data_IF_568092865263
#
_entry.id   IF_568092865263
#
_cell.length_a   1.000
_cell.length_b   1.000
_cell.length_c   1.000
_cell.angle_alpha   90.00
_cell.angle_beta   90.00
_cell.angle_gamma   90.00
#
_symmetry.space_group_name_H-M   'P 1'
#
loop_
_entity.id
_entity.type
_entity.pdbx_description
1 polymer ?
#
# COMPACT_ATOMS: atom_id res chain seq x y z
N UNK A 1 -2.98 -7.58 -5.38
CA UNK A 1 -3.19 -6.22 -5.28
C UNK A 1 -4.16 -5.47 -4.51
N UNK A 2 -5.79 -6.51 -4.20
CA UNK A 2 -7.09 -6.16 -4.36
C UNK A 2 -7.10 -6.35 -2.84
N UNK A 3 -6.31 -6.28 -1.76
CA UNK A 3 -6.72 -6.86 -0.50
C UNK A 3 -6.13 -4.87 -0.03
N UNK A 4 -4.67 -4.66 -0.87
CA UNK A 4 -4.17 -4.04 -0.29
C UNK A 4 -4.58 -2.50 -0.61
N UNK A 5 -5.66 -2.65 -1.60
CA UNK A 5 -6.19 -1.30 -2.36
C UNK A 5 -8.08 -1.44 -1.41
N UNK A 6 -8.65 -2.43 -1.47
CA UNK A 6 -9.38 -2.37 -0.35
C UNK A 6 -9.31 -1.85 1.29
N UNK A 7 -8.21 -2.03 1.54
CA UNK A 7 -7.60 -1.77 2.77
C UNK A 7 -7.48 -0.08 3.20
N UNK A 8 -6.60 0.32 1.83
CA UNK A 8 -6.36 1.74 1.26
C UNK A 8 -7.18 2.18 1.27
N UNK A 9 -8.22 2.37 0.61
CA UNK A 9 -9.22 2.75 -0.25
C UNK A 9 -9.99 3.51 1.60
N UNK A 10 -10.73 4.55 1.06
CA UNK A 10 -11.20 5.39 2.00
C UNK A 10 -12.46 4.44 2.46
N UNK A 11 -12.69 3.97 3.56
CA UNK A 11 -14.19 3.40 4.25
C UNK A 11 -13.44 1.98 5.31
N UNK A 12 -14.17 1.20 6.13
CA UNK A 12 -13.98 0.72 7.03
C UNK A 12 -14.20 -1.16 6.09
N UNK A 13 -12.90 -1.27 6.64
CA UNK A 13 -12.67 -3.00 5.78
C UNK A 13 -13.54 -4.04 6.77
N UNK A 14 -14.57 -4.83 5.69
CA UNK A 14 -15.34 -6.14 6.33
C UNK A 14 -14.89 -7.21 5.33
N UNK A 15 -14.25 -8.88 5.75
CA UNK A 15 -13.89 -9.77 5.11
C UNK A 15 -14.34 -10.79 5.89
N UNK A 16 -14.97 -11.48 4.68
CA UNK A 16 -15.16 -13.25 5.16
C UNK A 16 -14.28 -14.11 5.59
N UNK A 17 -14.90 -15.24 6.64
CA UNK A 17 -13.60 -15.88 6.84
C UNK A 17 -13.52 -16.39 5.69
N UNK A 18 -12.40 -17.54 5.77
CA UNK A 18 -11.81 -18.15 3.99
C UNK A 18 -10.66 -17.72 2.97
N UNK A 19 -11.42 -15.66 3.39
CA UNK A 19 -10.54 -15.36 2.48
C UNK A 19 -9.18 -15.01 2.58
N UNK A 20 -8.91 -14.67 3.95
CA UNK A 20 -7.82 -14.52 4.78
C UNK A 20 -6.79 -15.75 4.56
N UNK A 21 -6.89 -16.80 4.18
CA UNK A 21 -5.79 -17.66 3.31
C UNK A 21 -6.25 -18.22 2.30
N UNK A 22 -6.99 -17.78 1.56
CA UNK A 22 -7.56 -18.29 0.31
C UNK A 22 -8.42 -19.44 -0.09
N UNK A 23 -9.38 -19.88 0.43
CA UNK A 23 -9.98 -20.73 0.86
C UNK A 23 -10.65 -20.95 -0.86
N UNK A 24 -10.65 -22.44 -1.31
CA UNK A 24 -11.14 -22.60 -2.94
C UNK A 24 -12.17 -23.11 -3.21
N UNK A 25 -12.99 -23.50 -1.96
CA UNK A 25 -14.28 -24.00 -2.25
C UNK A 25 -15.29 -22.88 -1.52
N UNK A 26 -16.71 -22.75 -1.98
CA UNK A 26 -17.50 -22.03 -1.64
C UNK A 26 -17.64 -22.31 -0.12
N UNK A 27 -18.13 -21.28 0.68
CA UNK A 27 -18.33 -21.22 2.07
C UNK A 27 -19.60 -22.13 2.30
N UNK A 28 -19.91 -23.51 3.26
CA UNK A 28 -20.71 -24.23 2.97
C UNK A 28 -21.13 -24.33 5.29
N UNK A 29 -22.20 -23.94 5.47
CA UNK A 29 -22.41 -23.54 6.97
C UNK A 29 -22.26 -24.60 7.84
N UNK A 30 -22.59 -26.36 6.86
CA UNK A 30 -22.71 -27.67 7.36
C UNK A 30 -21.26 -28.10 7.43
N UNK A 31 -20.31 -27.51 7.10
CA UNK A 31 -18.83 -27.96 7.48
C UNK A 31 -18.14 -26.84 7.99
N UNK A 32 -16.69 -27.25 8.58
CA UNK A 32 -15.78 -26.00 9.26
C UNK A 32 -15.19 -25.70 7.78
N UNK A 33 -14.18 -24.93 7.82
CA UNK A 33 -13.12 -23.95 7.00
C UNK A 33 -12.84 -24.81 6.39
N UNK A 34 -11.67 -25.01 5.58
CA UNK A 34 -10.27 -25.83 4.93
C UNK A 34 -9.22 -25.46 5.80
N UNK A 35 -9.44 -25.83 6.82
CA UNK A 35 -8.08 -25.06 7.68
C UNK A 35 -6.69 -26.07 7.22
N UNK A 36 -6.72 -26.94 6.36
CA UNK A 36 -5.20 -27.74 5.73
C UNK A 36 -5.07 -27.06 4.83
N UNK A 37 -5.71 -26.27 4.04
CA UNK A 37 -4.88 -25.21 3.17
C UNK A 37 -3.80 -24.19 3.67
N UNK A 38 -3.88 -24.26 4.78
CA UNK A 38 -2.54 -23.27 5.76
C UNK A 38 -1.19 -24.61 6.09
N UNK A 39 -1.34 -25.80 5.36
CA UNK A 39 0.04 -26.68 4.96
C UNK A 39 0.50 -26.50 3.73
N UNK A 40 -0.31 -25.96 2.66
CA UNK A 40 0.76 -25.50 1.26
C UNK A 40 1.07 -24.26 1.41
N UNK A 41 2.79 -23.86 0.84
CA UNK A 41 3.10 -22.77 1.39
C UNK A 41 2.55 -21.57 0.82
N UNK A 42 1.98 -22.01 -0.54
CA UNK A 42 1.39 -20.33 -1.06
C UNK A 42 -0.28 -19.81 -0.22
N UNK A 43 -0.75 -20.91 0.47
CA UNK A 43 -1.80 -20.35 1.31
C UNK A 43 -1.64 -19.33 2.93
N UNK A 44 -0.21 -20.28 3.43
CA UNK A 44 0.00 -19.54 4.65
C UNK A 44 0.81 -18.23 4.02
N UNK A 45 1.64 -18.51 3.05
CA UNK A 45 2.53 -17.26 2.57
C UNK A 45 1.37 -16.15 2.52
N UNK A 46 0.27 -16.29 1.63
CA UNK A 46 -0.99 -15.50 1.45
C UNK A 46 -1.42 -14.87 2.80
N UNK A 47 -1.97 -15.91 3.99
CA UNK A 47 -2.03 -15.76 5.21
C UNK A 47 -0.69 -14.88 6.44
N UNK A 48 0.09 -14.38 5.50
CA UNK A 48 1.48 -14.32 6.07
C UNK A 48 1.29 -12.49 5.60
N UNK A 49 0.83 -12.35 4.32
CA UNK A 49 0.12 -10.96 4.07
C UNK A 49 -0.64 -10.18 4.22
N UNK A 50 -2.01 -11.44 4.63
CA UNK A 50 -2.75 -10.50 5.40
C UNK A 50 -2.48 -9.91 6.15
N UNK A 51 -1.95 -10.92 7.06
CA UNK A 51 -1.54 -10.77 8.95
C UNK A 51 -0.86 -9.33 9.09
N UNK A 52 0.40 -9.66 7.87
CA UNK A 52 1.19 -7.80 7.59
C UNK A 52 -0.07 -6.96 7.62
N UNK A 53 -0.67 -6.84 6.24
CA UNK A 53 -1.37 -5.70 6.31
C UNK A 53 -2.16 -5.29 7.28
N UNK A 54 -2.67 -6.17 8.06
CA UNK A 54 -3.45 -6.30 9.31
C UNK A 54 -3.04 -5.20 10.18
N UNK A 55 -2.06 -5.84 10.56
CA UNK A 55 -0.93 -5.26 11.42
C UNK A 55 -0.22 -3.67 11.06
N UNK A 56 -0.41 -3.20 9.91
CA UNK A 56 -0.02 -1.94 9.14
C UNK A 56 -1.22 -1.23 9.16
N UNK A 57 -2.31 -1.55 8.96
CA UNK A 57 -3.89 -1.07 9.26
C UNK A 57 -4.03 -0.42 10.25
N UNK A 58 -3.66 -1.30 11.41
CA UNK A 58 -3.67 -1.04 12.94
C UNK A 58 -2.48 0.05 12.84
N UNK A 59 -1.32 -0.17 12.56
CA UNK A 59 0.13 0.91 12.84
C UNK A 59 -0.51 2.23 12.72
N UNK A 60 -0.63 2.69 11.14
CA UNK A 60 -0.65 3.73 10.59
C UNK A 60 -2.15 4.15 10.48
N UNK A 61 -2.42 5.40 11.25
CA UNK A 61 -3.96 5.35 11.32
C UNK A 61 -4.15 6.08 9.68
N UNK A 62 -3.43 7.01 9.19
CA UNK A 62 -3.79 6.97 7.67
C UNK A 62 -4.85 5.96 7.22
N UNK A 63 -4.58 5.01 7.08
CA UNK A 63 -6.07 3.33 6.71
C UNK A 63 -7.25 4.03 7.29
N UNK A 64 -7.33 4.60 8.36
CA UNK A 64 -8.74 4.77 8.54
C UNK A 64 -8.83 6.12 9.45
N UNK A 65 -8.20 7.08 9.56
CA UNK A 65 -8.55 8.53 10.37
C UNK A 65 -8.76 9.37 8.95
N UNK A 66 -10.07 10.24 8.96
CA UNK A 66 -10.48 11.09 7.99
C UNK A 66 -11.33 10.54 6.56
N UNK A 67 -11.60 9.11 7.20
CA UNK A 67 -11.95 8.43 5.87
C UNK A 67 -13.40 9.32 5.16
N UNK A 68 -14.50 10.19 6.10
CA UNK A 68 -14.75 10.69 5.57
C UNK A 68 -14.62 12.43 4.76
N UNK A 69 -13.32 12.94 5.05
CA UNK A 69 -13.02 14.43 4.79
C UNK A 69 -11.80 13.97 3.29
N UNK A 70 -12.31 14.42 2.22
CA UNK A 70 -11.85 14.32 0.91
C UNK A 70 -10.32 14.72 0.94
N UNK A 71 -10.25 15.61 1.99
CA UNK A 71 -8.36 16.27 2.48
C UNK A 71 -7.33 14.84 2.56
N UNK A 72 -8.41 14.01 3.43
CA UNK A 72 -7.20 12.82 3.92
C UNK A 72 -7.03 11.76 2.37
N UNK A 73 -7.57 12.19 1.73
CA UNK A 73 -7.28 11.14 0.22
C UNK A 73 -6.74 11.95 -1.57
N UNK A 74 -5.88 11.53 -1.83
CA UNK A 74 -5.78 11.90 -2.94
C UNK A 74 -5.03 10.91 -3.90
N UNK A 75 -5.55 10.73 -5.40
CA UNK A 75 -5.72 10.64 -6.25
C UNK A 75 -3.61 10.60 -6.80
N UNK A 76 -3.10 9.52 -6.90
CA UNK A 76 -1.42 9.97 -7.21
C UNK A 76 -1.54 9.90 -8.94
N UNK A 77 -2.05 8.40 -9.30
CA UNK A 77 -2.31 8.57 -10.56
C UNK A 77 -3.55 7.54 -10.73
N UNK A 78 -4.53 8.00 -11.30
CA UNK A 78 -5.69 7.33 -12.05
C UNK A 78 -6.19 7.48 -13.04
N UNK A 79 -5.65 8.41 -14.34
CA UNK A 79 -5.62 9.09 -15.30
C UNK A 79 -5.38 7.94 -16.56
N UNK A 80 -4.75 6.94 -16.41
CA UNK A 80 -3.92 6.00 -17.52
C UNK A 80 -4.44 4.48 -17.39
N UNK A 81 -5.98 4.40 -17.82
CA UNK A 81 -6.47 3.03 -17.28
C UNK A 81 -5.80 1.96 -18.47
N UNK A 82 -5.08 2.41 -19.64
CA UNK A 82 -4.62 1.54 -20.15
C UNK A 82 -3.19 0.94 -19.91
N UNK A 83 -2.67 1.38 -18.51
CA UNK A 83 -1.80 0.85 -17.74
C UNK A 83 -2.10 -0.60 -16.71
N UNK A 84 -3.50 -0.32 -16.87
CA UNK A 84 -4.29 -1.15 -15.57
C UNK A 84 -3.59 -0.76 -13.95
N UNK A 85 -3.46 0.41 -13.93
CA UNK A 85 -2.24 1.07 -12.53
C UNK A 85 -3.61 2.02 -11.79
N UNK A 86 -2.77 2.34 -11.13
CA UNK A 86 -3.55 3.70 -10.22
C UNK A 86 -3.00 3.73 -8.67
N UNK A 87 -2.65 4.74 -8.17
CA UNK A 87 -1.59 5.26 -6.92
C UNK A 87 -3.33 6.04 -5.99
N UNK A 88 -2.99 5.56 -4.65
CA UNK A 88 -3.35 6.67 -3.63
C UNK A 88 -2.80 7.07 -2.68
N UNK A 89 -3.17 8.27 -2.36
CA UNK A 89 -2.43 8.70 -0.99
C UNK A 89 -3.23 8.86 -0.15
N UNK A 90 -2.96 8.63 0.82
CA UNK A 90 -3.56 8.75 2.49
C UNK A 90 -3.22 9.77 3.66
N UNK A 91 -3.84 10.31 4.11
CA UNK A 91 -3.25 11.21 5.55
C UNK A 91 -3.75 10.83 6.77
N UNK A 92 -2.92 10.33 7.02
CA UNK A 92 -3.99 10.14 9.02
C UNK A 92 -3.75 11.97 9.31
N UNK A 93 -3.62 11.53 10.69
CA UNK A 93 -3.52 12.46 11.79
C UNK A 93 -1.45 11.97 12.29
N UNK A 94 -0.84 11.34 12.20
CA UNK A 94 0.48 10.78 12.66
C UNK A 94 1.00 10.31 11.49
N UNK A 95 0.49 9.79 10.83
CA UNK A 95 1.11 9.35 9.75
C UNK A 95 0.59 9.82 8.36
N UNK A 96 1.30 9.63 6.72
CA UNK A 96 0.64 9.42 5.47
C UNK A 96 1.59 8.26 4.74
N UNK A 97 0.32 7.55 4.24
CA UNK A 97 1.22 6.45 3.26
C UNK A 97 0.27 7.03 1.95
N UNK A 98 1.49 6.44 0.92
CA UNK A 98 0.47 6.05 -0.37
C UNK A 98 0.94 4.19 -0.79
N UNK A 99 -0.10 4.05 -1.58
CA UNK A 99 0.02 2.74 -2.57
C UNK A 99 0.02 3.10 -3.91
N UNK A 100 0.79 1.97 -4.98
CA UNK A 100 0.40 2.38 -6.11
C UNK A 100 0.40 0.82 -6.61
N UNK A 101 -0.68 0.67 -7.64
CA UNK A 101 -1.23 -0.68 -7.83
C UNK A 101 -0.84 -1.16 -9.38
N UNK A 102 -0.81 -2.39 -9.58
CA UNK A 102 -0.71 -3.06 -11.28
C UNK A 102 -1.52 -3.81 -10.82
N UNK A 103 -2.84 -3.86 -11.69
CA UNK A 103 -3.48 -4.61 -12.06
C UNK A 103 -3.72 -5.71 -13.48
N UNK A 104 -2.60 -5.40 -14.22
CA UNK A 104 -2.24 -5.84 -15.15
C UNK A 104 -1.63 -6.87 -15.25
N UNK A 105 -1.53 -7.62 -16.28
CA UNK A 105 -0.63 -8.94 -16.24
C UNK A 105 1.12 -8.46 -16.74
N UNK A 106 1.03 -7.44 -16.79
CA UNK A 106 2.82 -6.87 -17.59
C UNK A 106 3.25 -6.02 -16.50
N UNK A 107 4.21 -6.12 -16.35
CA UNK A 107 5.51 -5.86 -15.39
C UNK A 107 5.76 -3.69 -15.82
N UNK A 108 5.27 -2.78 -15.53
CA UNK A 108 5.18 -1.35 -15.12
C UNK A 108 6.76 -1.09 -14.83
N UNK A 109 7.51 -0.77 -15.62
CA UNK A 109 9.00 -0.24 -15.23
C UNK A 109 8.71 1.24 -15.62
N UNK A 110 9.50 1.59 -14.21
CA UNK A 110 9.47 3.46 -14.20
C UNK A 110 8.38 4.00 -14.23
N UNK A 111 7.12 3.40 -13.71
CA UNK A 111 5.83 3.78 -13.40
C UNK A 111 6.48 5.15 -12.20
N UNK A 112 5.79 6.10 -12.88
CA UNK A 112 6.45 7.39 -12.33
C UNK A 112 5.43 8.12 -11.49
N UNK A 113 5.29 8.68 -10.15
CA UNK A 113 4.32 8.89 -9.43
C UNK A 113 5.08 10.58 -8.70
N UNK A 114 4.03 11.35 -9.14
CA UNK A 114 4.45 12.83 -8.33
C UNK A 114 3.69 12.71 -6.83
N UNK A 115 4.59 13.16 -5.66
CA UNK A 115 3.91 13.17 -4.63
C UNK A 115 3.97 14.94 -4.27
N UNK A 116 3.10 14.99 -3.36
CA UNK A 116 2.93 16.61 -2.51
C UNK A 116 4.16 16.95 -2.03
N UNK A 117 5.07 16.93 -2.59
CA UNK A 117 6.10 17.65 -1.83
C UNK A 117 7.56 16.83 -1.46
N UNK A 118 8.69 17.25 -1.34
CA UNK A 118 9.83 16.66 -1.03
C UNK A 118 9.88 15.93 0.42
N UNK A 119 10.38 14.59 0.76
CA UNK A 119 10.37 14.45 2.21
C UNK A 119 11.14 12.84 1.94
N UNK A 120 10.71 12.12 2.35
CA UNK A 120 11.06 10.67 2.60
C UNK A 120 10.03 9.57 2.55
N UNK A 121 10.80 8.45 1.84
CA UNK A 121 9.47 7.41 1.65
C UNK A 121 10.52 6.15 1.54
N UNK A 122 9.49 5.50 2.99
CA UNK A 122 10.17 4.02 3.42
C UNK A 122 8.76 3.12 3.04
N UNK A 123 9.75 2.22 2.25
CA UNK A 123 8.76 0.74 2.08
C UNK A 123 8.08 0.29 3.05
N UNK A 124 6.84 -0.08 3.07
CA UNK A 124 5.94 -0.72 4.28
C UNK A 124 5.68 -2.00 3.34
N UNK A 125 5.42 -2.52 2.77
CA UNK A 125 4.78 -3.58 2.07
C UNK A 125 4.93 -3.54 0.86
N UNK A 126 5.70 -4.88 -0.10
CA UNK A 126 5.10 -5.00 -1.62
C UNK A 126 4.23 -6.65 -1.60
N UNK A 127 3.32 -6.55 -2.36
CA UNK A 127 2.78 -7.74 -2.05
C UNK A 127 3.32 -8.79 -2.97
N UNK A 128 4.27 -8.64 -4.29
CA UNK A 128 4.63 -9.65 -4.71
C UNK A 128 6.28 -10.05 -4.16
N UNK A 129 6.41 -9.62 -2.68
CA UNK A 129 8.20 -10.10 -1.81
C UNK A 129 7.61 -11.43 -1.94
N UNK A 130 8.61 -12.20 -2.19
CA UNK A 130 8.96 -13.49 -2.26
C UNK A 130 8.12 -14.40 -0.71
N UNK A 131 8.24 -13.95 0.51
CA UNK A 131 7.63 -14.20 1.69
C UNK A 131 5.82 -14.25 1.30
N UNK A 132 5.07 -13.61 0.41
CA UNK A 132 3.63 -13.96 0.44
C UNK A 132 3.27 -14.39 -0.87
N UNK A 133 4.62 -15.28 -1.27
CA UNK A 133 4.14 -15.83 -2.74
C UNK A 133 4.72 -15.04 -3.88
N UNK A 134 5.14 -13.99 -4.03
CA UNK A 134 5.67 -13.24 -5.13
C UNK A 134 6.85 -13.60 -5.87
N UNK A 135 7.94 -12.92 -6.60
CA UNK A 135 8.40 -13.33 -7.10
C UNK A 135 9.72 -12.31 -6.61
N UNK A 136 9.76 -11.13 -5.99
CA UNK A 136 10.26 -10.10 -5.76
C UNK A 136 11.08 -10.05 -4.28
N UNK A 137 12.49 -10.57 -4.48
CA UNK A 137 13.24 -10.65 -3.22
C UNK A 137 12.64 -9.36 -1.86
N UNK A 138 12.49 -9.78 -0.51
CA UNK A 138 12.25 -9.08 0.59
C UNK A 138 13.82 -8.31 0.71
N UNK A 139 13.81 -6.87 1.01
CA UNK A 139 14.43 -6.72 1.48
C UNK A 139 15.24 -6.97 2.72
N UNK A 140 16.32 -7.07 3.41
CA UNK A 140 17.20 -7.24 4.98
C UNK A 140 16.07 -6.11 5.39
N UNK A 141 16.16 -4.93 4.62
CA UNK A 141 16.12 -3.84 5.81
C UNK A 141 15.11 -3.33 4.87
N UNK A 142 14.21 -2.44 5.57
CA UNK A 142 13.40 -1.29 4.79
C UNK A 142 13.94 0.34 5.23
N UNK A 143 14.31 0.69 4.00
CA UNK A 143 15.51 1.63 4.33
C UNK A 143 14.27 3.09 3.34
N UNK A 144 14.52 4.26 4.82
CA UNK A 144 13.97 5.27 3.56
C UNK A 144 14.89 5.73 2.47
N UNK A 145 14.02 6.46 1.50
CA UNK A 145 14.93 7.44 0.38
C UNK A 145 14.24 8.72 0.24
N UNK A 146 15.43 9.85 -0.14
CA UNK A 146 14.57 10.99 -0.10
C UNK A 146 14.43 11.01 -1.31
N UNK A 147 13.04 11.87 -1.38
CA UNK A 147 12.64 12.02 -2.47
C UNK A 147 12.09 13.77 -2.58
N UNK A 148 12.40 14.31 -3.82
CA UNK A 148 12.08 15.63 -4.54
C UNK A 148 11.07 16.05 -5.15
N UNK A 149 9.93 15.35 -4.72
CA UNK A 149 8.46 15.54 -5.13
C UNK A 149 8.21 14.51 -6.08
N UNK A 150 9.16 13.51 -6.77
CA UNK A 150 8.64 12.75 -7.82
C UNK A 150 9.18 11.12 -6.98
N UNK A 151 8.70 10.16 -7.65
CA UNK A 151 9.40 8.68 -7.20
C UNK A 151 8.94 7.90 -8.29
N UNK A 152 10.08 6.83 -8.90
CA UNK A 152 10.09 5.60 -9.85
C UNK A 152 9.78 4.45 -9.16
N UNK A 153 8.84 3.67 -9.22
CA UNK A 153 8.89 2.35 -8.57
C UNK A 153 8.52 1.41 -10.85
N UNK A 154 9.17 0.09 -9.87
CA UNK A 154 9.02 -1.13 -10.57
C UNK A 154 7.74 -2.03 -9.96
N UNK A 155 6.54 -1.93 -10.87
CA UNK A 155 5.53 -2.59 -10.03
C UNK A 155 5.49 -3.95 -11.11
N UNK A 156 5.33 -5.11 -10.31
CA UNK A 156 5.48 -6.47 -10.74
C UNK A 156 3.67 -6.91 -11.39
N UNK A 157 3.73 -7.63 -11.98
CA UNK A 157 1.94 -7.77 -12.10
C UNK A 157 1.11 -8.29 -11.51
N UNK A 158 -0.08 -7.60 -11.58
CA UNK A 158 -0.96 -8.70 -10.19
C UNK A 158 -0.72 -7.36 -8.91
N UNK A 159 0.60 -6.85 -8.50
CA UNK A 159 0.85 -6.38 -7.63
C UNK A 159 0.25 -5.14 -6.66
N UNK A 160 1.10 -4.71 -5.63
CA UNK A 160 0.35 -3.88 -4.81
C UNK A 160 2.15 -2.91 -3.91
N UNK A 161 2.46 -2.39 -4.26
CA UNK A 161 3.28 -1.60 -3.39
C UNK A 161 2.86 -0.47 -2.20
N UNK A 162 3.15 -0.63 -1.25
CA UNK A 162 2.84 0.60 0.01
C UNK A 162 4.14 0.79 0.44
N UNK A 163 3.75 2.64 0.47
CA UNK A 163 4.83 3.53 1.28
C UNK A 163 4.65 4.38 2.17
N UNK A 164 5.37 4.88 3.61
CA UNK A 164 5.15 5.62 4.85
C UNK A 164 5.84 6.68 3.91
N UNK A 165 5.39 7.79 3.63
CA UNK A 165 5.67 9.38 3.20
C UNK A 165 5.56 10.18 4.47
N UNK A 166 7.10 11.07 4.36
CA UNK A 166 7.28 11.74 5.70
C UNK A 166 7.72 13.00 4.68
N UNK A 167 6.65 14.20 4.63
CA UNK A 167 7.26 15.29 4.27
C UNK A 167 8.28 15.82 4.83
N UNK A 168 9.03 17.02 4.04
CA UNK A 168 10.70 17.13 4.57
C UNK A 168 9.63 18.81 5.26
N UNK A 169 10.01 19.12 6.60
CA UNK A 169 9.69 20.42 7.28
C UNK A 169 9.97 21.72 6.59
N UNK A 170 9.36 22.30 5.74
CA UNK A 170 9.85 23.32 5.53
C UNK A 170 10.16 24.73 6.74
N UNK A 171 11.60 24.76 6.86
CA UNK A 171 11.54 25.91 7.83
C UNK A 171 11.94 27.14 7.31
N UNK A 172 10.45 27.76 7.99
CA UNK A 172 10.05 28.62 7.83
C UNK A 172 11.20 29.85 7.29
N UNK A 173 11.70 30.27 6.43
CA UNK A 173 13.06 31.33 6.59
C UNK A 173 12.07 32.54 6.69
N UNK A 174 12.34 33.25 8.14
CA UNK A 174 12.04 34.57 8.48
C UNK A 174 12.34 35.21 7.38
N UNK A 175 11.86 35.98 6.67
CA UNK A 175 12.13 37.10 6.10
C UNK A 175 12.64 38.19 6.70
N UNK A 176 13.89 38.34 6.73
CA UNK A 176 14.63 39.43 7.62
C UNK A 176 13.86 41.04 6.79
N UNK A 177 13.51 41.41 8.02
CA UNK A 177 12.97 43.07 7.65
C UNK A 177 13.78 43.35 6.83
N UNK A 178 13.85 43.77 5.29
CA UNK A 178 14.67 44.83 4.90
C UNK A 178 14.38 46.25 5.70
N UNK A 179 14.56 47.21 6.58
CA UNK A 179 14.37 48.14 6.99
C UNK A 179 15.57 48.97 6.55
N UNK A 180 14.77 50.20 5.87
CA UNK A 180 15.57 51.32 5.04
C UNK A 180 16.10 51.07 3.68
#
# INVERSE_FOLDING_TARGET
>A
ALYLYMAIHPGKMLDFMGNEFGQLREYDESREQDWLLLDYPIHEAFANYRRTLNELYRKYDAFWSGEYNPDHFLWLDCDHPELDACAILRKGQEATVFAAFNFGDTELKDYELTLPGKGKITPLLNSDWNCFGGRTARPKALRSKTTTGSVKLTLAPYSAQLYRFEPAVEKETKATPHNS
#
